data_IF_458459729024
#
_entry.id   IF_458459729024
#
_cell.length_a   1.000
_cell.length_b   1.000
_cell.length_c   1.000
_cell.angle_alpha   90.00
_cell.angle_beta   90.00
_cell.angle_gamma   90.00
#
_symmetry.space_group_name_H-M   'P 1'
#
loop_
_entity.id
_entity.type
_entity.pdbx_description
1 polymer ?
#
# COMPACT_ATOMS: atom_id res chain seq x y z
N UNK A 1 -12.71 -11.25 1.83
CA UNK A 1 -13.86 -10.93 0.96
C UNK A 1 -13.83 -11.36 -0.45
N UNK A 2 -14.65 -11.38 -1.30
CA UNK A 2 -14.72 -11.45 -2.95
C UNK A 2 -14.26 -9.73 -3.37
N UNK A 3 -15.05 -8.86 -2.42
CA UNK A 3 -14.20 -7.47 -3.32
C UNK A 3 -12.94 -6.94 -3.11
N UNK A 4 -12.10 -7.83 -2.16
CA UNK A 4 -10.57 -7.43 -2.87
C UNK A 4 -9.85 -8.23 -3.45
N UNK A 5 -10.36 -9.56 -3.95
CA UNK A 5 -9.71 -10.59 -4.87
C UNK A 5 -9.23 -9.93 -6.06
N UNK A 6 -8.14 -10.51 -6.70
CA UNK A 6 -7.80 -10.06 -7.55
C UNK A 6 -8.24 -10.79 -8.95
N UNK A 7 -8.03 -10.15 -10.46
CA UNK A 7 -8.74 -10.75 -11.61
C UNK A 7 -8.53 -12.07 -11.46
N UNK A 8 -7.03 -13.05 -11.46
CA UNK A 8 -6.70 -14.21 -11.72
C UNK A 8 -7.06 -15.10 -10.81
N UNK A 9 -7.86 -14.61 -9.36
CA UNK A 9 -8.12 -15.76 -8.16
C UNK A 9 -9.56 -15.86 -8.46
N UNK A 10 -10.45 -14.83 -9.21
CA UNK A 10 -11.90 -14.52 -9.43
C UNK A 10 -11.87 -15.30 -10.92
N UNK A 11 -11.12 -15.01 -11.80
CA UNK A 11 -11.48 -15.70 -13.34
C UNK A 11 -10.93 -17.08 -13.60
N UNK A 12 -9.77 -17.22 -12.60
CA UNK A 12 -8.79 -18.49 -13.01
C UNK A 12 -9.55 -19.69 -13.31
N UNK A 13 -8.75 -20.42 -13.97
CA UNK A 13 -9.34 -21.92 -14.60
C UNK A 13 -8.21 -22.56 -12.91
N UNK A 14 -8.96 -23.91 -12.91
CA UNK A 14 -8.30 -25.08 -12.08
C UNK A 14 -6.59 -25.26 -12.83
N UNK A 15 -6.56 -25.09 -13.89
CA UNK A 15 -4.96 -25.44 -14.39
C UNK A 15 -4.06 -24.37 -14.24
N UNK A 16 -4.55 -23.08 -14.45
CA UNK A 16 -3.40 -21.80 -13.65
C UNK A 16 -3.24 -21.79 -11.98
N UNK A 17 -1.76 -22.04 -12.23
CA UNK A 17 -1.09 -21.66 -11.25
C UNK A 17 -1.88 -20.57 -10.16
N UNK A 18 -3.18 -20.80 -9.17
CA UNK A 18 -3.60 -19.86 -8.21
C UNK A 18 -2.31 -19.37 -7.24
N UNK A 19 -1.22 -18.77 -7.79
CA UNK A 19 -0.35 -18.20 -7.04
C UNK A 19 -0.71 -16.81 -6.16
N UNK A 20 -1.12 -17.47 -5.11
CA UNK A 20 -1.16 -16.40 -4.28
C UNK A 20 0.22 -15.35 -3.74
N UNK A 21 0.89 -14.66 -4.46
CA UNK A 21 1.81 -13.96 -4.33
C UNK A 21 1.67 -12.84 -3.41
N UNK A 22 2.64 -12.15 -3.83
CA UNK A 22 2.77 -10.45 -2.76
C UNK A 22 1.62 -9.95 -3.95
N UNK A 23 2.16 -9.96 -5.63
CA UNK A 23 0.67 -8.90 -6.34
C UNK A 23 -0.59 -9.16 -5.87
N UNK A 24 -0.91 -10.65 -5.33
CA UNK A 24 -2.63 -10.26 -4.60
C UNK A 24 -2.92 -10.00 -3.74
N UNK A 25 -1.72 -9.45 -2.56
CA UNK A 25 -1.91 -8.44 -1.61
C UNK A 25 -1.73 -6.91 -2.09
N UNK A 26 -0.88 -6.48 -3.50
CA UNK A 26 -0.72 -5.31 -3.83
C UNK A 26 -2.11 -5.09 -4.18
N UNK A 27 -3.06 -5.94 -5.31
CA UNK A 27 -4.30 -5.74 -5.32
C UNK A 27 -5.34 -5.31 -4.58
N UNK A 28 -5.24 -6.11 -3.52
CA UNK A 28 -6.28 -6.28 -2.14
C UNK A 28 -5.83 -4.82 -1.58
N UNK A 29 -4.73 -4.39 -1.56
CA UNK A 29 -4.50 -2.72 -1.20
C UNK A 29 -4.86 -1.90 -1.79
N UNK A 30 -4.47 -2.01 -3.36
CA UNK A 30 -5.02 -0.77 -3.67
C UNK A 30 -6.58 -0.83 -3.79
N UNK A 31 -7.70 -1.77 -4.01
CA UNK A 31 -8.83 -1.56 -3.67
C UNK A 31 -9.38 -1.00 -2.28
N UNK A 32 -8.53 -1.30 -1.17
CA UNK A 32 -8.74 -0.51 0.33
C UNK A 32 -8.06 0.60 -0.18
N UNK A 33 -6.71 1.36 -0.71
CA UNK A 33 -6.95 2.86 -0.91
C UNK A 33 -8.10 3.09 -1.70
N UNK A 34 -8.56 3.03 -2.65
CA UNK A 34 -9.36 3.37 -3.57
C UNK A 34 -10.68 3.45 -2.15
N UNK A 35 -10.89 2.65 -1.64
CA UNK A 35 -11.95 3.07 -0.81
C UNK A 35 -12.28 3.82 0.49
N UNK A 36 -10.74 3.89 0.75
CA UNK A 36 -10.08 5.15 1.62
C UNK A 36 -10.73 6.22 1.37
N UNK A 37 -10.17 6.73 -0.11
CA UNK A 37 -10.33 7.79 -0.63
C UNK A 37 -11.66 8.27 -1.25
N UNK A 38 -12.46 6.98 -1.70
CA UNK A 38 -13.71 7.15 -2.62
C UNK A 38 -14.94 7.16 -1.73
N UNK A 39 -14.85 6.51 -0.56
CA UNK A 39 -15.56 5.85 0.64
C UNK A 39 -16.57 4.69 -0.37
N UNK A 40 -15.82 4.35 -1.26
CA UNK A 40 -17.03 3.36 -2.30
C UNK A 40 -15.91 2.82 -2.86
N UNK A 41 -16.47 1.75 -3.84
CA UNK A 41 -15.58 0.74 -4.52
C UNK A 41 -16.01 1.44 -5.97
N UNK A 42 -14.82 0.85 -6.98
CA UNK A 42 -14.68 0.93 -8.29
C UNK A 42 -16.21 -0.22 -8.90
N UNK A 43 -17.24 -0.90 -8.42
CA UNK A 43 -17.76 -2.05 -8.32
C UNK A 43 -19.23 -1.68 -7.15
N UNK A 44 -19.88 -2.39 -8.02
CA UNK A 44 -20.84 -2.75 -6.73
C UNK A 44 -20.40 -3.83 -5.45
N UNK A 45 -20.20 -3.83 -4.34
CA UNK A 45 -19.69 -4.69 -3.65
C UNK A 45 -20.83 -6.23 -3.39
N UNK A 46 -21.88 -5.40 -3.40
CA UNK A 46 -23.00 -6.70 -2.40
C UNK A 46 -23.39 -7.24 -3.81
N UNK A 47 -22.96 -7.00 -5.40
CA UNK A 47 -22.94 -7.53 -6.15
C UNK A 47 -22.23 -8.40 -7.00
N UNK A 48 -22.27 -9.94 -6.73
CA UNK A 48 -20.89 -10.56 -7.23
C UNK A 48 -20.77 -10.67 -8.41
N UNK A 49 -21.88 -10.55 -9.42
CA UNK A 49 -21.60 -10.26 -11.08
C UNK A 49 -21.36 -8.62 -11.06
N UNK A 50 -21.63 -7.61 -10.74
CA UNK A 50 -20.91 -6.65 -10.40
C UNK A 50 -19.08 -6.54 -11.11
N UNK A 51 -19.01 -7.36 -9.80
CA UNK A 51 -17.29 -7.62 -9.53
C UNK A 51 -17.19 -8.44 -10.68
N UNK A 52 -17.91 -9.24 -11.27
CA UNK A 52 -16.65 -10.08 -12.14
C UNK A 52 -16.92 -9.31 -13.29
N UNK A 53 -17.83 -8.56 -13.99
CA UNK A 53 -18.21 -7.33 -14.74
C UNK A 53 -16.90 -6.38 -14.96
N UNK A 54 -16.55 -6.02 -13.58
CA UNK A 54 -15.23 -4.79 -13.68
C UNK A 54 -14.39 -5.73 -14.16
N UNK A 55 -14.01 -6.75 -13.34
CA UNK A 55 -12.63 -7.57 -13.86
C UNK A 55 -12.46 -7.95 -15.40
N UNK A 56 -13.45 -8.14 -15.79
CA UNK A 56 -13.58 -8.84 -17.05
C UNK A 56 -13.80 -7.32 -18.31
N UNK A 57 -13.72 -6.61 -17.77
CA UNK A 57 -14.21 -5.30 -18.91
C UNK A 57 -12.71 -4.72 -18.20
N UNK A 58 -12.10 -4.78 -17.34
CA UNK A 58 -10.88 -4.15 -17.29
C UNK A 58 -10.68 -2.82 -17.44
N UNK A 59 -11.70 -1.88 -17.27
CA UNK A 59 -11.72 -0.29 -17.01
C UNK A 59 -12.13 -0.15 -15.37
N UNK A 60 -10.74 0.82 -15.12
CA UNK A 60 -10.90 1.77 -13.96
C UNK A 60 -11.52 2.78 -14.48
N UNK A 61 -12.40 3.48 -13.62
CA UNK A 61 -12.56 4.75 -13.79
C UNK A 61 -11.85 5.87 -13.06
N UNK A 62 -11.45 6.93 -12.78
CA UNK A 62 -10.99 7.56 -12.33
C UNK A 62 -11.70 8.79 -11.40
N UNK A 63 -12.21 8.61 -10.51
CA UNK A 63 -13.39 9.74 -9.42
C UNK A 63 -12.77 11.10 -9.49
N UNK A 64 -13.78 11.64 -9.42
CA UNK A 64 -12.94 13.24 -9.20
C UNK A 64 -12.18 14.00 -7.80
N UNK A 65 -12.85 12.59 -7.08
CA UNK A 65 -12.07 12.99 -5.26
C UNK A 65 -10.87 12.73 -5.13
N UNK A 66 -9.99 12.14 -6.58
CA UNK A 66 -8.93 11.33 -6.79
C UNK A 66 -7.87 12.46 -7.76
N UNK A 67 -7.51 13.89 -6.87
CA UNK A 67 -7.19 15.03 -7.58
C UNK A 67 -5.59 14.99 -8.25
N UNK A 68 -5.01 14.19 -6.76
CA UNK A 68 -3.07 14.04 -6.98
C UNK A 68 -3.38 12.92 -7.97
N UNK A 69 -2.29 13.07 -9.00
CA UNK A 69 -2.24 12.80 -10.50
C UNK A 69 -1.24 11.16 -9.95
N UNK A 70 -0.26 11.42 -9.09
CA UNK A 70 1.08 10.60 -8.56
C UNK A 70 -0.11 9.38 -7.83
N UNK A 71 -0.36 9.51 -7.45
CA UNK A 71 -1.77 9.06 -6.51
C UNK A 71 -2.70 8.39 -7.38
N UNK A 72 -3.36 8.56 -8.32
CA UNK A 72 -4.02 7.85 -9.70
C UNK A 72 -2.99 7.07 -10.51
N UNK A 73 -1.74 7.60 -10.38
CA UNK A 73 -0.98 6.88 -11.32
C UNK A 73 -0.56 5.72 -10.59
N UNK A 74 0.25 5.60 -9.10
CA UNK A 74 0.29 4.58 -8.46
C UNK A 74 -1.58 3.50 -8.47
N UNK A 75 -2.17 4.55 -8.50
CA UNK A 75 -3.29 3.29 -8.24
C UNK A 75 -3.55 2.40 -9.01
N UNK A 76 -3.70 3.04 -10.55
CA UNK A 76 -3.46 2.66 -12.06
C UNK A 76 -2.98 0.79 -11.96
N UNK A 77 -1.04 1.46 -11.33
CA UNK A 77 -0.30 0.37 -11.75
C UNK A 77 -0.44 -0.95 -10.29
N UNK A 78 -1.15 -0.62 -9.40
CA UNK A 78 -1.48 -1.42 -8.35
C UNK A 78 -2.77 -2.19 -8.72
N UNK A 79 -3.66 -1.43 -9.47
CA UNK A 79 -4.83 -2.44 -9.71
C UNK A 79 -4.63 -2.56 -11.78
N UNK A 80 -3.78 -3.10 -11.53
CA UNK A 80 -3.73 -3.76 -12.76
C UNK A 80 -4.44 -4.96 -13.39
N UNK A 81 -5.25 -5.43 -14.01
CA UNK A 81 -5.76 -6.47 -14.35
C UNK A 81 -4.44 -7.49 -14.89
N UNK A 82 -3.90 -7.54 -15.73
CA UNK A 82 -2.93 -8.45 -15.55
C UNK A 82 -2.04 -8.23 -14.92
N UNK A 83 -1.72 -9.65 -13.75
CA UNK A 83 -0.61 -9.67 -13.00
C UNK A 83 0.66 -9.32 -12.90
N UNK A 84 0.95 -9.61 -14.33
CA UNK A 84 2.49 -9.37 -14.97
C UNK A 84 2.67 -7.83 -14.45
N UNK A 85 1.59 -6.78 -14.90
CA UNK A 85 1.83 -5.35 -15.57
C UNK A 85 1.38 -4.77 -14.12
N UNK A 86 0.63 -5.98 -13.09
CA UNK A 86 1.02 -5.13 -11.54
C UNK A 86 2.16 -4.86 -10.94
N UNK A 87 2.85 -3.41 -10.67
CA UNK A 87 3.37 -3.47 -9.81
C UNK A 87 3.95 -3.72 -8.82
N UNK A 88 4.86 -4.14 -8.09
CA UNK A 88 5.38 -5.16 -6.78
C UNK A 88 5.03 -4.04 -5.59
N UNK A 89 5.56 -4.81 -4.52
CA UNK A 89 5.53 -3.44 -3.42
C UNK A 89 6.90 -2.86 -2.91
N UNK A 90 7.92 -3.44 -3.42
CA UNK A 90 9.02 -2.91 -3.44
C UNK A 90 8.91 -1.47 -4.76
N UNK A 91 8.29 -1.74 -6.00
CA UNK A 91 8.33 -0.58 -6.80
C UNK A 91 7.38 0.38 -6.41
N UNK A 92 6.42 -0.22 -5.75
CA UNK A 92 5.14 1.26 -5.24
C UNK A 92 5.74 2.11 -4.23
N UNK A 93 6.85 1.29 -3.39
CA UNK A 93 7.45 2.39 -2.75
C UNK A 93 8.29 3.17 -3.15
N UNK A 94 8.39 3.03 -4.10
CA UNK A 94 10.04 3.99 -5.19
C UNK A 94 9.21 4.66 -5.93
N UNK A 95 7.27 5.21 -5.80
CA UNK A 95 6.99 5.48 -6.87
C UNK A 95 7.13 6.98 -6.40
N UNK A 96 7.11 8.00 -7.46
CA UNK A 96 6.78 9.14 -7.65
C UNK A 96 5.64 9.53 -6.26
N UNK A 97 5.04 9.25 -6.12
CA UNK A 97 3.74 9.62 -4.71
C UNK A 97 4.23 9.25 -3.99
N UNK A 98 5.54 8.74 -3.22
CA UNK A 98 6.04 8.53 -1.77
C UNK A 98 7.41 9.45 -2.53
N UNK A 99 8.19 9.30 -3.67
CA UNK A 99 9.50 9.97 -3.82
C UNK A 99 9.43 11.29 -3.99
N UNK A 100 8.23 11.86 -4.96
CA UNK A 100 8.39 13.54 -5.38
C UNK A 100 8.90 14.18 -4.14
N UNK A 101 9.25 15.67 -4.75
CA UNK A 101 9.14 16.67 -4.12
C UNK A 101 7.79 16.74 -3.03
N UNK A 102 6.76 16.64 -3.13
CA UNK A 102 5.30 16.53 -2.20
C UNK A 102 5.52 15.41 -1.55
N UNK A 103 5.58 14.55 -1.75
CA UNK A 103 5.81 13.34 -0.93
C UNK A 103 7.29 13.51 0.45
N UNK A 104 8.29 13.60 0.26
CA UNK A 104 9.33 13.97 0.71
C UNK A 104 9.15 15.47 1.61
N UNK A 105 8.53 16.18 1.73
CA UNK A 105 8.20 17.39 2.32
C UNK A 105 7.34 17.15 3.39
N UNK A 106 6.41 15.91 3.37
CA UNK A 106 5.79 15.31 4.37
C UNK A 106 6.63 14.38 5.67
N UNK A 107 7.76 14.03 5.19
CA UNK A 107 8.93 13.28 5.78
C UNK A 107 8.66 14.35 7.49
N UNK A 108 8.63 14.24 8.28
CA UNK A 108 8.62 15.21 9.71
C UNK A 108 9.93 15.49 10.11
N UNK A 109 10.21 16.11 10.88
CA UNK A 109 11.30 16.28 11.84
C UNK A 109 11.61 15.07 12.30
N UNK A 110 10.47 14.23 13.31
CA UNK A 110 10.90 13.61 14.01
C UNK A 110 11.13 12.19 13.21
N UNK A 111 10.39 11.86 12.42
CA UNK A 111 11.28 10.71 11.21
C UNK A 111 12.28 11.08 11.05
N UNK A 112 12.73 11.98 10.72
CA UNK A 112 14.44 12.67 10.10
C UNK A 112 15.07 12.17 11.49
N UNK A 113 14.70 12.41 12.96
CA UNK A 113 15.79 12.05 13.85
C UNK A 113 15.93 10.90 14.25
N UNK A 114 14.56 9.80 14.01
CA UNK A 114 14.65 8.60 14.67
C UNK A 114 15.40 8.20 13.56
N UNK A 115 15.31 8.30 12.26
CA UNK A 115 16.57 7.70 11.40
C UNK A 115 18.24 8.38 11.58
N UNK A 116 18.28 9.38 12.20
CA UNK A 116 19.37 9.82 12.49
C UNK A 116 19.80 9.15 13.77
N UNK A 117 19.15 8.86 14.28
CA UNK A 117 19.48 7.85 15.74
C UNK A 117 19.62 6.79 15.47
N UNK A 118 19.05 6.06 14.82
CA UNK A 118 18.61 4.70 14.10
C UNK A 118 20.93 4.37 13.37
N UNK A 119 20.53 5.71 12.54
CA UNK A 119 22.18 5.70 12.11
C UNK A 119 23.35 5.42 13.08
N UNK A 120 23.36 6.60 13.62
CA UNK A 120 24.14 6.24 15.23
C UNK A 120 24.86 5.23 15.77
N UNK A 121 23.38 4.53 15.68
CA UNK A 121 23.58 3.29 16.48
C UNK A 121 23.71 2.17 15.69
N UNK A 122 23.33 2.07 14.15
CA UNK A 122 24.27 1.25 13.72
C UNK A 122 25.75 1.04 13.88
N UNK A 123 26.07 2.55 13.36
CA UNK A 123 27.60 2.61 13.02
C UNK A 123 28.42 2.51 14.82
N UNK A 124 27.62 2.50 15.94
CA UNK A 124 27.93 2.02 17.20
C UNK A 124 28.11 0.38 17.57
N UNK A 125 27.59 -0.44 16.62
CA UNK A 125 27.75 -2.13 16.50
C UNK A 125 26.17 -2.56 16.84
N UNK A 126 25.00 -2.07 17.08
CA UNK A 126 23.67 -1.76 17.38
C UNK A 126 23.15 -3.39 15.94
N UNK A 127 23.33 -4.81 16.30
CA UNK A 127 23.05 -5.30 15.18
C UNK A 127 21.61 -5.49 14.76
N UNK A 128 20.40 -5.14 15.86
CA UNK A 128 19.17 -5.10 15.09
C UNK A 128 18.59 -4.19 14.63
N UNK A 129 19.11 -2.74 13.91
CA UNK A 129 18.54 -2.00 13.40
C UNK A 129 19.04 -2.61 11.69
N UNK A 130 17.89 -2.23 11.12
CA UNK A 130 18.00 -2.60 9.59
C UNK A 130 18.05 -1.62 8.85
N UNK A 131 18.16 -1.21 7.46
CA UNK A 131 17.96 -0.53 6.34
C UNK A 131 17.39 0.59 6.82
N UNK A 132 15.87 0.13 6.79
CA UNK A 132 14.65 0.62 7.00
C UNK A 132 14.57 1.88 7.94
N UNK A 133 14.99 1.84 9.64
CA UNK A 133 15.30 2.36 11.09
C UNK A 133 15.74 3.48 10.30
N UNK A 134 17.39 3.45 9.65
CA UNK A 134 17.72 4.31 9.00
C UNK A 134 17.43 5.41 8.06
N UNK A 135 16.06 5.56 7.28
CA UNK A 135 15.89 5.70 6.54
C UNK A 135 14.48 6.59 6.70
N UNK A 136 14.17 8.03 6.47
CA UNK A 136 13.23 8.46 7.83
C UNK A 136 11.20 8.20 7.01
N UNK A 137 11.93 7.99 5.39
CA UNK A 137 10.76 7.75 4.80
C UNK A 137 9.60 6.44 5.15
N UNK A 138 10.77 5.24 6.28
CA UNK A 138 9.63 4.09 6.33
C UNK A 138 9.53 4.68 8.14
N UNK A 139 9.67 5.42 8.33
CA UNK A 139 10.23 5.78 9.97
C UNK A 139 8.05 5.91 10.36
N UNK A 140 7.68 5.30 10.98
CA UNK A 140 6.06 6.00 11.36
C UNK A 140 5.98 6.21 12.92
N UNK A 141 6.14 7.12 13.56
CA UNK A 141 6.46 7.81 15.09
C UNK A 141 5.53 7.43 15.83
N UNK A 142 6.13 6.95 17.16
CA UNK A 142 5.14 6.30 18.31
C UNK A 142 4.30 7.44 18.58
N UNK A 143 3.99 8.84 18.20
CA UNK A 143 3.48 9.88 18.85
C UNK A 143 2.14 9.73 18.13
N UNK A 144 2.65 9.26 16.54
CA UNK A 144 1.00 9.43 15.61
C UNK A 144 0.39 7.93 15.73
N UNK A 145 1.19 6.63 15.87
CA UNK A 145 0.64 5.90 16.59
C UNK A 145 -0.29 5.38 17.70
N UNK A 146 0.02 6.65 18.59
CA UNK A 146 -0.43 6.95 19.66
C UNK A 146 -1.90 7.93 19.71
N UNK A 147 -2.04 9.08 18.90
CA UNK A 147 -2.34 9.56 18.40
C UNK A 147 -4.02 8.73 17.56
N UNK A 148 -3.51 7.91 17.01
CA UNK A 148 -4.30 7.27 16.42
C UNK A 148 -5.28 5.82 16.94
N UNK A 149 -4.18 5.59 17.87
CA UNK A 149 -4.40 3.81 18.87
C UNK A 149 -4.40 4.20 20.47
N UNK A 150 -4.52 5.19 20.92
CA UNK A 150 -4.46 5.65 22.16
C UNK A 150 -3.08 5.29 22.96
N UNK A 151 -2.58 5.40 24.09
CA UNK A 151 -1.90 5.01 24.50
C UNK A 151 -0.94 2.98 24.15
N UNK A 152 -0.17 3.14 23.42
CA UNK A 152 -0.09 1.89 23.27
C UNK A 152 1.69 1.70 23.76
N UNK A 153 2.00 0.78 24.15
CA UNK A 153 3.23 0.23 24.64
C UNK A 153 3.88 -0.54 23.58
N UNK A 154 5.01 0.10 22.90
CA UNK A 154 5.63 -0.41 21.45
C UNK A 154 6.35 -2.04 21.55
N UNK A 155 6.71 -2.14 23.57
CA UNK A 155 7.28 -3.66 23.56
C UNK A 155 6.33 -4.24 24.39
N UNK A 156 5.10 -4.30 24.57
CA UNK A 156 4.40 -5.30 24.58
C UNK A 156 3.72 -5.92 23.31
N UNK A 157 4.58 -6.73 22.95
CA UNK A 157 4.21 -7.25 21.83
C UNK A 157 2.62 -8.44 22.17
N UNK A 158 1.54 -8.32 21.93
CA UNK A 158 0.65 -9.06 21.93
C UNK A 158 0.47 -10.03 20.01
N UNK A 159 1.56 -11.24 21.09
CA UNK A 159 1.25 -12.66 19.93
C UNK A 159 0.65 -13.63 20.55
#
# INVERSE_FOLDING_TARGET
TSAFMPPELLLGNDNELKTADAKVDVWSFGILIYQILTHTFPFNPHKIGSIFQFVTNKVLIRPNSIIDDNLWDLLVQMLAFDRKDRISAEDALKHPFFTSQQGLSEITSEQRQLAQTAQIEKQNGYKQISEFDADPQYNFPLADIQMILGPVDPYNEIF
#
